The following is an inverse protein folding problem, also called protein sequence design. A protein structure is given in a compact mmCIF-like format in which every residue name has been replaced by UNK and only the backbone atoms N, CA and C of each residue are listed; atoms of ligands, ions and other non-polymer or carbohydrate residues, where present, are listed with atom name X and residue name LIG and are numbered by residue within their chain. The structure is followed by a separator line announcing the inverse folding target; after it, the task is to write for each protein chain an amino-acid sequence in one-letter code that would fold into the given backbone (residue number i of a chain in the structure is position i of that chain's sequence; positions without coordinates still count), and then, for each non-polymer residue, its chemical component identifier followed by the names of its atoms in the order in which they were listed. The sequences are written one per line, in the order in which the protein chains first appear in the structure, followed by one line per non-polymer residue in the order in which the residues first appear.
data_IF_666676245174
#
_entry.id   IF_666676245174
#
_cell.length_a   1.000
_cell.length_b   1.000
_cell.length_c   1.000
_cell.angle_alpha   90.00
_cell.angle_beta   90.00
_cell.angle_gamma   90.00
#
_symmetry.space_group_name_H-M   'P 1'
#
loop_
_entity.id
_entity.type
_entity.pdbx_description
1 polymer ?
#
# COMPACT_ATOMS: atom_id res chain seq x y z
N UNK A 1 -55.74 -54.42 -11.71
CA UNK A 1 -54.43 -54.18 -10.62
C UNK A 1 -54.35 -52.87 -11.32
N UNK A 2 -53.52 -51.91 -10.47
CA UNK A 2 -52.51 -50.88 -10.59
C UNK A 2 -51.46 -50.72 -10.74
N UNK A 3 -50.58 -50.90 -11.79
CA UNK A 3 -49.16 -51.00 -12.00
C UNK A 3 -48.45 -49.73 -11.67
N UNK A 4 -47.68 -49.67 -10.43
CA UNK A 4 -46.62 -48.33 -10.26
C UNK A 4 -46.01 -48.42 -10.95
N UNK A 5 -45.39 -47.60 -11.88
CA UNK A 5 -44.08 -47.30 -12.66
C UNK A 5 -43.47 -46.42 -11.51
N UNK A 6 -42.67 -46.66 -10.93
CA UNK A 6 -41.19 -45.96 -10.39
C UNK A 6 -40.31 -44.84 -11.18
N UNK A 7 -40.91 -43.70 -11.33
CA UNK A 7 -39.83 -42.85 -11.91
C UNK A 7 -38.64 -42.47 -11.02
N UNK A 8 -37.27 -42.83 -11.40
CA UNK A 8 -36.19 -43.03 -10.86
C UNK A 8 -35.12 -41.71 -11.69
N UNK A 9 -35.69 -40.29 -10.66
CA UNK A 9 -34.97 -38.79 -11.18
C UNK A 9 -33.87 -39.05 -10.79
N UNK A 10 -32.62 -39.22 -11.86
CA UNK A 10 -31.48 -38.91 -11.25
C UNK A 10 -30.65 -37.42 -11.40
N UNK A 11 -30.74 -37.45 -9.81
CA UNK A 11 -30.44 -36.15 -9.30
C UNK A 11 -28.67 -36.47 -10.04
N UNK A 12 -28.57 -35.75 -11.10
CA UNK A 12 -26.94 -35.19 -11.47
C UNK A 12 -26.02 -34.53 -10.73
N UNK A 13 -25.46 -34.60 -9.41
CA UNK A 13 -24.45 -33.57 -8.52
C UNK A 13 -23.46 -32.95 -9.83
N UNK A 14 -23.38 -32.14 -10.28
CA UNK A 14 -22.56 -31.08 -10.31
C UNK A 14 -21.52 -30.92 -9.57
N UNK A 15 -20.51 -31.50 -9.13
CA UNK A 15 -19.05 -31.34 -8.58
C UNK A 15 -18.77 -30.35 -9.57
N UNK A 16 -19.31 -29.06 -8.74
CA UNK A 16 -18.64 -27.33 -9.44
C UNK A 16 -17.48 -27.80 -8.59
N UNK A 17 -16.45 -27.90 -8.50
CA UNK A 17 -15.43 -27.11 -7.39
C UNK A 17 -15.44 -25.57 -7.47
N UNK A 18 -16.14 -25.08 -7.60
CA UNK A 18 -16.65 -23.32 -7.27
C UNK A 18 -15.86 -22.84 -6.43
N UNK A 19 -14.54 -23.03 -6.02
CA UNK A 19 -14.12 -21.91 -5.08
C UNK A 19 -14.31 -20.90 -5.69
N UNK A 20 -15.30 -19.95 -5.36
CA UNK A 20 -15.72 -18.76 -6.17
C UNK A 20 -15.70 -17.96 -5.36
N UNK A 21 -14.09 -17.51 -4.18
CA UNK A 21 -13.66 -16.60 -3.58
C UNK A 21 -13.89 -15.10 -4.29
N UNK A 22 -15.32 -14.80 -3.96
CA UNK A 22 -15.67 -13.75 -4.74
C UNK A 22 -15.26 -12.37 -4.00
N UNK A 23 -14.08 -12.63 -3.80
CA UNK A 23 -13.08 -11.63 -2.98
C UNK A 23 -12.92 -10.56 -4.13
N UNK A 24 -12.66 -8.74 -4.43
CA UNK A 24 -12.41 -8.44 -4.95
C UNK A 24 -11.00 -8.71 -5.31
N UNK A 25 -10.55 -8.19 -6.40
CA UNK A 25 -8.92 -8.30 -6.76
C UNK A 25 -8.25 -7.45 -6.09
N UNK A 26 -8.83 -6.12 -5.34
CA UNK A 26 -8.14 -4.98 -4.36
C UNK A 26 -8.09 -5.84 -3.19
N UNK A 27 -8.76 -6.32 -2.46
CA UNK A 27 -8.63 -7.08 -1.37
C UNK A 27 -7.46 -8.73 -1.66
N UNK A 28 -7.87 -9.43 -2.50
CA UNK A 28 -6.74 -9.98 -2.51
C UNK A 28 -5.21 -9.28 -2.90
N UNK A 29 -4.87 -8.37 -3.57
CA UNK A 29 -4.12 -7.69 -3.27
C UNK A 29 -3.05 -7.24 -2.07
N UNK A 30 -4.45 -6.98 -1.41
CA UNK A 30 -3.74 -5.91 -0.49
C UNK A 30 -3.78 -7.42 0.77
N UNK A 31 -4.17 -8.62 0.62
CA UNK A 31 -3.81 -9.64 1.42
C UNK A 31 -2.26 -10.20 1.38
N UNK A 32 -2.08 -10.39 -0.18
CA UNK A 32 -0.78 -10.49 -0.86
C UNK A 32 0.38 -9.45 -0.06
N UNK A 33 0.17 -8.24 0.12
CA UNK A 33 0.84 -7.02 0.57
C UNK A 33 1.31 -7.59 1.64
N UNK A 34 0.28 -7.75 2.93
CA UNK A 34 0.66 -7.95 3.99
C UNK A 34 1.14 -9.15 4.53
N UNK A 35 0.82 -10.49 3.54
CA UNK A 35 1.02 -12.05 3.83
C UNK A 35 2.85 -11.34 3.41
N UNK A 36 3.30 -10.85 2.46
CA UNK A 36 4.40 -11.00 1.39
C UNK A 36 5.01 -9.75 1.83
N UNK A 37 4.60 -9.09 2.27
CA UNK A 37 5.47 -7.59 2.06
C UNK A 37 5.25 -7.15 0.88
N UNK A 38 5.76 -6.14 0.73
CA UNK A 38 6.16 -5.40 -0.78
C UNK A 38 7.20 -5.94 -1.18
N UNK A 39 6.86 -5.79 -2.67
CA UNK A 39 7.75 -6.62 -3.54
C UNK A 39 9.07 -5.83 -3.41
N UNK A 40 10.55 -6.65 -3.62
CA UNK A 40 11.58 -6.07 -3.59
C UNK A 40 11.20 -5.22 -5.28
N UNK A 41 12.44 -3.67 -5.11
CA UNK A 41 12.63 -2.70 -6.56
C UNK A 41 12.16 -1.78 -5.97
N UNK A 42 12.48 -0.98 -6.97
CA UNK A 42 12.45 0.31 -7.37
C UNK A 42 11.50 1.00 -8.46
N UNK A 43 10.51 1.34 -7.07
CA UNK A 43 8.86 2.51 -7.64
C UNK A 43 8.90 3.69 -7.43
N UNK A 44 8.84 4.38 -8.86
CA UNK A 44 8.51 5.81 -9.21
C UNK A 44 7.36 5.99 -8.68
N UNK A 45 7.09 7.26 -8.54
CA UNK A 45 5.94 8.00 -8.22
C UNK A 45 6.24 9.30 -7.76
N UNK A 46 4.94 10.16 -7.18
CA UNK A 46 4.95 11.24 -7.04
C UNK A 46 4.75 11.48 -5.36
N UNK A 47 5.39 12.34 -4.56
CA UNK A 47 5.06 12.58 -3.35
C UNK A 47 4.59 14.28 -3.76
N UNK A 48 3.25 14.41 -2.57
CA UNK A 48 2.59 15.52 -2.16
C UNK A 48 2.71 15.54 -0.73
N UNK A 49 2.35 17.18 -0.43
CA UNK A 49 2.49 17.44 0.54
C UNK A 49 0.62 18.94 0.80
N UNK A 50 -0.11 18.54 1.26
CA UNK A 50 -0.93 19.77 1.15
C UNK A 50 -1.01 20.29 2.56
N UNK A 51 -0.21 21.09 3.36
CA UNK A 51 -0.22 21.87 4.37
C UNK A 51 -2.05 22.07 5.10
N UNK A 52 -1.80 22.37 6.07
CA UNK A 52 -3.43 23.30 6.82
C UNK A 52 -3.36 24.85 6.37
N UNK A 53 -2.54 25.33 5.93
CA UNK A 53 -2.63 26.44 5.84
C UNK A 53 -3.04 27.18 4.15
N UNK A 54 -3.19 25.34 3.20
CA UNK A 54 -3.47 25.76 1.98
C UNK A 54 -2.24 25.59 0.90
N UNK A 55 -1.24 25.41 1.49
CA UNK A 55 0.17 25.16 0.41
C UNK A 55 0.60 24.01 0.20
N UNK A 56 0.61 24.12 -0.91
CA UNK A 56 0.58 22.41 -1.52
C UNK A 56 2.16 22.30 -2.72
N UNK A 57 2.48 21.55 -1.96
CA UNK A 57 3.94 21.10 -2.84
C UNK A 57 3.83 19.33 -3.08
N UNK A 58 4.52 19.64 -4.38
CA UNK A 58 4.49 17.97 -5.11
C UNK A 58 5.51 18.12 -6.54
N UNK A 59 6.52 16.68 -5.97
CA UNK A 59 7.65 16.37 -6.76
C UNK A 59 7.52 14.73 -6.98
N UNK A 60 8.39 14.21 -8.21
CA UNK A 60 8.85 13.11 -8.34
C UNK A 60 9.39 12.32 -6.82
N UNK A 61 9.30 11.11 -6.93
CA UNK A 61 10.08 10.25 -5.66
C UNK A 61 10.18 8.90 -6.47
N UNK A 62 11.31 8.19 -5.61
CA UNK A 62 11.91 6.80 -5.84
C UNK A 62 11.22 6.60 -5.13
N UNK A 63 10.90 5.13 -4.02
CA UNK A 63 10.70 4.69 -3.12
C UNK A 63 11.63 2.83 -3.52
N UNK A 64 12.62 2.66 -2.79
CA UNK A 64 13.64 1.44 -3.23
C UNK A 64 12.50 0.31 -1.79
N UNK A 65 11.91 -0.82 -2.11
CA UNK A 65 12.08 -1.77 -0.91
C UNK A 65 12.57 -3.21 -1.27
N UNK A 66 13.94 -3.63 -0.30
CA UNK A 66 13.91 -4.69 -0.16
C UNK A 66 13.73 -6.03 0.52
N UNK A 67 14.15 -6.92 -0.05
CA UNK A 67 13.89 -8.24 0.41
C UNK A 67 13.49 -8.49 2.55
N UNK A 68 14.37 -7.91 2.96
CA UNK A 68 14.86 -7.62 4.51
C UNK A 68 13.97 -6.58 5.08
N UNK A 69 12.89 -5.89 4.39
CA UNK A 69 11.70 -5.00 4.81
C UNK A 69 12.61 -4.05 5.42
N UNK A 70 13.47 -3.60 4.59
CA UNK A 70 14.36 -2.27 4.63
C UNK A 70 14.00 -1.63 3.25
N UNK A 71 13.95 -0.07 3.23
CA UNK A 71 13.42 0.67 2.14
C UNK A 71 14.51 1.72 2.41
N UNK A 72 14.43 2.96 1.27
CA UNK A 72 14.87 3.87 0.81
C UNK A 72 14.33 5.02 0.17
N UNK A 73 13.93 6.36 0.26
CA UNK A 73 13.59 7.01 -0.40
C UNK A 73 13.86 8.09 -0.78
N UNK A 74 14.16 8.55 -2.07
CA UNK A 74 14.77 9.65 -2.66
C UNK A 74 14.12 11.13 -1.97
N UNK A 75 15.24 11.99 -2.12
CA UNK A 75 14.58 13.26 -1.58
C UNK A 75 14.24 14.04 -3.01
N UNK A 76 13.49 15.50 -2.73
CA UNK A 76 12.93 16.23 -3.92
C UNK A 76 13.57 17.87 -3.72
N UNK A 77 13.49 18.50 -4.91
CA UNK A 77 13.67 20.12 -4.53
C UNK A 77 12.83 20.50 -3.48
N UNK A 78 13.92 21.06 -2.97
CA UNK A 78 13.37 21.95 -1.38
C UNK A 78 13.21 20.94 -0.13
N UNK A 79 13.62 19.48 -0.25
CA UNK A 79 13.41 18.58 0.54
C UNK A 79 11.66 18.24 0.45
N UNK A 80 11.20 18.32 -0.54
CA UNK A 80 9.71 17.66 -0.62
C UNK A 80 10.12 16.48 -1.84
N UNK A 81 10.09 15.34 -1.21
CA UNK A 81 10.23 14.84 0.13
C UNK A 81 11.54 15.30 0.88
N UNK A 82 11.77 15.00 1.62
CA UNK A 82 13.24 14.54 1.95
C UNK A 82 13.45 13.58 2.29
N UNK A 83 12.86 12.69 1.97
CA UNK A 83 13.48 11.03 1.61
C UNK A 83 13.05 10.19 2.70
N UNK A 84 14.25 9.27 3.06
CA UNK A 84 13.88 8.38 4.43
C UNK A 84 14.82 7.24 4.09
N UNK A 85 14.73 6.17 4.99
CA UNK A 85 15.92 5.02 5.01
C UNK A 85 16.07 4.42 6.12
N UNK A 86 15.75 2.82 6.28
CA UNK A 86 15.28 2.24 7.23
C UNK A 86 14.39 1.05 7.20
N UNK A 87 14.08 0.59 8.23
CA UNK A 87 13.04 -0.46 8.14
C UNK A 87 11.09 -0.12 8.31
N UNK A 88 10.81 -0.95 7.39
CA UNK A 88 8.75 -0.75 7.42
C UNK A 88 8.42 -2.10 7.93
N UNK A 89 7.66 -2.17 8.72
CA UNK A 89 5.88 -2.81 8.64
C UNK A 89 5.36 -2.99 8.22
N UNK A 90 4.19 -3.62 7.73
CA UNK A 90 3.15 -3.76 7.16
C UNK A 90 2.08 -4.48 8.08
N UNK A 91 0.79 -4.01 8.60
CA UNK A 91 0.04 -4.37 8.91
C UNK A 91 -1.53 -4.13 8.16
N UNK A 92 -2.53 -4.82 7.96
CA UNK A 92 -3.86 -4.94 7.59
C UNK A 92 -4.52 -3.06 7.43
N UNK A 93 -3.96 -2.27 8.22
CA UNK A 93 -4.32 -0.30 8.11
C UNK A 93 -2.99 0.33 8.35
N UNK A 94 -1.83 -0.09 8.10
CA UNK A 94 -1.08 0.93 8.32
C UNK A 94 -0.07 0.22 7.12
N UNK A 95 1.32 0.67 6.78
CA UNK A 95 2.88 0.73 7.33
C UNK A 95 3.20 1.72 7.70
N UNK A 96 4.52 1.02 8.90
CA UNK A 96 5.12 1.32 9.86
C UNK A 96 6.81 1.99 9.04
N UNK A 97 6.76 3.36 8.73
CA UNK A 97 8.17 3.31 8.84
C UNK A 97 9.18 3.86 9.93
N UNK A 98 10.04 3.39 9.91
CA UNK A 98 11.18 3.45 11.02
C UNK A 98 12.24 4.15 10.32
N UNK A 99 12.68 5.61 10.14
CA UNK A 99 13.62 6.19 9.78
C UNK A 99 15.17 6.15 10.69
N UNK A 100 16.31 5.78 10.11
CA UNK A 100 17.63 5.10 10.56
C UNK A 100 18.05 6.64 10.36
N UNK A 101 18.45 7.36 9.61
CA UNK A 101 19.13 8.41 9.47
C UNK A 101 19.13 9.44 10.70
N UNK A 102 20.68 10.27 11.16
CA UNK A 102 20.06 11.41 11.91
C UNK A 102 20.11 12.83 11.09
N UNK A 103 19.42 13.73 11.39
CA UNK A 103 18.66 14.51 10.41
C UNK A 103 19.34 15.96 11.10
N UNK A 104 19.60 16.80 10.60
CA UNK A 104 19.18 17.99 11.03
C UNK A 104 18.19 19.03 11.77
N UNK A 105 18.48 19.87 12.77
CA UNK A 105 16.82 20.59 12.88
C UNK A 105 16.26 22.13 11.83
N UNK A 106 16.60 22.27 10.79
CA UNK A 106 16.53 22.72 9.70
C UNK A 106 15.53 23.12 8.77
N UNK A 107 14.93 21.82 8.83
CA UNK A 107 13.58 21.49 8.14
C UNK A 107 12.14 21.04 8.74
N UNK A 108 11.42 20.93 8.08
CA UNK A 108 10.10 20.46 8.64
C UNK A 108 10.26 18.59 8.61
N UNK A 109 10.55 18.23 9.68
CA UNK A 109 10.82 16.61 9.74
C UNK A 109 9.64 15.74 9.35
N UNK A 110 8.36 16.07 8.94
CA UNK A 110 7.31 15.40 8.55
C UNK A 110 7.37 15.43 7.19
N UNK A 111 8.23 15.69 6.51
CA UNK A 111 8.87 15.77 5.19
C UNK A 111 10.16 14.04 4.95
N UNK A 112 10.45 14.16 6.42
CA UNK A 112 11.41 12.73 5.92
C UNK A 112 9.80 11.17 6.34
N UNK A 113 9.84 10.19 5.14
CA UNK A 113 9.32 9.50 5.42
C UNK A 113 9.74 8.78 6.37
N UNK A 114 8.96 8.33 7.57
CA UNK A 114 9.01 7.95 8.74
C UNK A 114 7.46 7.99 9.86
N UNK A 115 7.47 7.26 10.56
CA UNK A 115 6.36 6.77 11.12
C UNK A 115 5.27 6.48 10.54
N UNK A 116 3.78 6.25 11.07
CA UNK A 116 2.45 5.37 10.87
C UNK A 116 1.92 6.15 9.26
N UNK A 117 2.03 5.27 8.41
CA UNK A 117 1.21 5.69 7.23
C UNK A 117 -0.09 4.73 6.75
N UNK A 118 -1.03 5.21 6.61
CA UNK A 118 -2.14 4.03 5.85
C UNK A 118 -2.12 4.24 4.17
N UNK A 119 -2.44 3.22 3.95
CA UNK A 119 -2.28 2.77 2.75
C UNK A 119 -3.51 2.66 1.88
N UNK A 120 -3.88 2.28 0.61
CA UNK A 120 -4.55 1.85 -0.22
C UNK A 120 -3.81 1.06 -1.74
N UNK A 121 -4.20 0.33 -2.03
CA UNK A 121 -3.94 -0.30 -3.32
C UNK A 121 -5.28 -0.61 -4.79
N UNK A 122 -4.69 0.01 -5.45
CA UNK A 122 -5.43 0.26 -6.67
C UNK A 122 -5.14 -0.02 -7.76
N UNK A 123 -5.75 -0.97 -8.47
CA UNK A 123 -4.81 -1.36 -10.14
C UNK A 123 -2.97 -1.72 -9.35
N UNK A 124 -2.49 -0.97 -9.94
CA UNK A 124 -0.89 -0.68 -10.36
C UNK A 124 -0.29 0.38 -9.29
N UNK A 125 -1.12 0.64 -8.40
CA UNK A 125 -0.61 1.85 -7.63
C UNK A 125 -1.24 1.61 -6.02
N UNK A 126 0.19 1.70 -5.40
CA UNK A 126 -0.24 2.87 -3.76
C UNK A 126 -0.01 3.69 -3.60
N UNK A 127 -0.97 3.95 -2.91
CA UNK A 127 -1.00 5.42 -2.40
C UNK A 127 -0.81 4.73 -0.84
N UNK A 128 0.42 5.71 -0.26
CA UNK A 128 0.61 5.83 1.41
C UNK A 128 0.20 7.13 1.64
N UNK A 129 -0.40 7.80 2.64
CA UNK A 129 -0.70 8.45 3.61
C UNK A 129 -0.75 9.03 4.75
N UNK A 130 -0.04 10.13 5.27
CA UNK A 130 -0.42 10.54 6.86
C UNK A 130 -0.28 11.83 7.34
N UNK A 131 -1.52 11.98 7.85
CA UNK A 131 -2.15 13.78 8.82
C UNK A 131 -0.91 13.73 9.69
N UNK A 132 -0.10 14.23 9.31
CA UNK A 132 0.99 14.35 10.99
C UNK A 132 0.76 15.69 11.25
N UNK A 133 1.14 15.37 12.78
CA UNK A 133 0.93 16.85 13.73
C UNK A 133 -0.13 17.99 13.57
N UNK A 134 -0.77 17.58 12.87
CA UNK A 134 -1.76 19.23 12.78
C UNK A 134 -0.74 19.91 11.52
N UNK A 135 -0.06 19.66 10.85
CA UNK A 135 0.74 20.13 9.62
C UNK A 135 -0.19 20.12 8.66
N UNK A 136 -0.22 18.74 8.05
CA UNK A 136 -0.80 18.33 6.96
C UNK A 136 -1.27 17.41 6.29
N UNK A 137 -1.52 16.96 5.05
CA UNK A 137 -1.54 15.71 4.89
C UNK A 137 -0.50 15.47 3.77
N UNK A 138 0.36 13.98 3.77
CA UNK A 138 1.69 13.68 3.26
C UNK A 138 1.13 12.33 2.46
N UNK A 139 1.37 12.50 0.69
CA UNK A 139 1.24 11.32 -0.04
C UNK A 139 2.44 11.15 -0.48
N UNK A 140 2.42 9.35 -0.88
CA UNK A 140 3.07 9.14 -1.68
C UNK A 140 2.28 8.45 -2.88
N UNK A 141 2.25 8.57 -3.77
CA UNK A 141 1.84 7.45 -4.56
C UNK A 141 2.51 7.02 -5.87
N UNK A 142 2.62 5.49 -5.73
CA UNK A 142 4.16 4.75 -6.72
C UNK A 142 3.46 3.75 -7.37
N UNK A 143 3.96 3.60 -8.39
CA UNK A 143 3.60 2.84 -9.43
C UNK A 143 4.48 2.04 -9.83
N UNK A 144 3.50 0.62 -9.60
CA UNK A 144 4.17 -1.03 -9.60
C UNK A 144 3.98 -1.14 -11.36
N UNK A 145 5.56 -2.22 -11.56
CA UNK A 145 5.14 -1.77 -12.96
C UNK A 145 4.92 -3.43 -13.82
#
# INVERSE_FOLDING_TARGET
MKTTIALMVSVLMFVGCSDLNTENYDTQLQRRFIENGIPEGDYTGTFSVVYNNGETYSNPVTISFFNDYTFNSSDGPMRYPAGGNGSYEITEDAINFTDLKVWTADFDWNLILNGKYHYTIQQNKLIIYANKNKAGTYTYTITFP
#
